data_IF_938715694322
#
_entry.id   IF_938715694322
#
_cell.length_a   1.000
_cell.length_b   1.000
_cell.length_c   1.000
_cell.angle_alpha   90.00
_cell.angle_beta   90.00
_cell.angle_gamma   90.00
#
_symmetry.space_group_name_H-M   'P 1'
#
loop_
_entity.id
_entity.type
_entity.pdbx_description
1 polymer ?
#
# COMPACT_ATOMS: atom_id res chain seq x y z
N UNK A 1 40.74 6.61 13.53
CA UNK A 1 40.82 5.59 13.59
C UNK A 1 39.33 5.22 14.21
N UNK A 2 38.88 6.08 15.40
CA UNK A 2 37.35 5.80 15.83
C UNK A 2 36.36 6.77 15.36
N UNK A 3 37.24 7.95 14.26
CA UNK A 3 36.18 8.52 13.64
C UNK A 3 35.95 8.25 12.20
N UNK A 4 36.71 7.48 11.81
CA UNK A 4 36.30 6.43 10.39
C UNK A 4 35.48 5.26 10.98
N UNK A 5 35.41 4.66 11.87
CA UNK A 5 34.77 3.61 11.69
C UNK A 5 33.45 4.09 12.17
N UNK A 6 32.79 5.03 13.11
CA UNK A 6 31.91 5.94 12.98
C UNK A 6 31.45 6.46 11.63
N UNK A 7 32.19 6.89 10.62
CA UNK A 7 31.51 7.26 9.21
C UNK A 7 31.07 6.33 8.40
N UNK A 8 31.73 5.12 8.57
CA UNK A 8 31.19 3.81 8.16
C UNK A 8 29.71 3.23 8.66
N UNK A 9 29.70 3.65 9.84
CA UNK A 9 28.63 2.51 10.57
C UNK A 9 27.43 3.58 9.98
N UNK A 10 27.75 4.97 10.53
CA UNK A 10 26.47 6.43 9.82
C UNK A 10 26.06 5.79 8.21
N UNK A 11 27.08 5.36 7.47
CA UNK A 11 27.22 5.06 5.93
C UNK A 11 26.63 3.57 5.57
N UNK A 12 26.60 2.96 6.72
CA UNK A 12 25.42 1.56 6.36
C UNK A 12 24.39 1.31 6.68
N UNK A 13 24.23 2.34 7.64
CA UNK A 13 22.63 2.27 8.34
C UNK A 13 21.87 3.63 7.43
N UNK A 14 22.57 4.19 6.71
CA UNK A 14 22.11 5.20 5.52
C UNK A 14 21.58 4.45 4.21
N UNK A 15 22.86 3.47 4.10
CA UNK A 15 22.15 2.39 3.02
C UNK A 15 20.84 1.48 3.36
N UNK A 16 20.95 1.06 4.83
CA UNK A 16 19.41 0.14 5.28
C UNK A 16 18.54 1.34 4.88
N UNK A 17 18.37 2.16 5.66
CA UNK A 17 16.96 3.16 5.59
C UNK A 17 16.54 3.52 4.18
N UNK A 18 17.59 3.55 2.86
CA UNK A 18 17.47 3.54 1.57
C UNK A 18 17.23 2.22 0.95
N UNK A 19 16.96 1.21 1.61
CA UNK A 19 16.73 -0.11 1.21
C UNK A 19 15.24 -0.15 1.58
N UNK A 20 14.80 -0.02 2.67
CA UNK A 20 13.56 -0.07 3.58
C UNK A 20 12.80 0.98 2.80
N UNK A 21 13.66 2.39 2.48
CA UNK A 21 12.22 2.99 1.57
C UNK A 21 12.53 2.44 0.18
N UNK A 22 13.32 2.19 -0.34
CA UNK A 22 12.64 1.05 -1.51
C UNK A 22 11.38 0.13 -1.62
N UNK A 23 11.86 -0.14 -0.14
CA UNK A 23 10.57 -1.62 -0.24
C UNK A 23 9.14 -0.80 -0.08
N UNK A 24 9.42 0.28 0.81
CA UNK A 24 7.51 0.96 1.30
C UNK A 24 7.24 1.02 -0.11
N UNK A 25 8.30 2.08 -1.10
CA UNK A 25 7.86 2.15 -2.26
C UNK A 25 7.31 1.14 -2.84
N UNK A 26 7.53 -0.08 -3.41
CA UNK A 26 7.03 -1.13 -4.23
C UNK A 26 6.02 -1.97 -3.44
N UNK A 27 6.06 -1.39 -1.95
CA UNK A 27 4.47 -2.08 -1.42
C UNK A 27 3.61 -1.03 -1.58
N UNK A 28 3.92 0.29 -1.72
CA UNK A 28 2.55 1.29 -1.97
C UNK A 28 2.32 0.98 -3.83
N UNK A 29 3.15 0.71 -4.66
CA UNK A 29 2.94 0.14 -5.82
C UNK A 29 2.04 -1.13 -6.00
N UNK A 30 2.02 -1.84 -5.27
CA UNK A 30 1.14 -3.27 -5.16
C UNK A 30 0.02 -2.64 -4.55
N UNK A 31 -0.04 -1.81 -3.51
CA UNK A 31 -1.64 -1.56 -3.29
C UNK A 31 -2.12 -0.53 -4.04
N UNK A 32 -1.59 0.25 -4.77
CA UNK A 32 -2.17 0.84 -5.78
C UNK A 32 -2.62 0.05 -7.01
N UNK A 33 -2.25 -1.13 -7.07
CA UNK A 33 -2.42 -2.06 -8.03
C UNK A 33 -3.91 -2.67 -7.52
N UNK A 34 -3.72 -3.06 -6.38
CA UNK A 34 -4.95 -3.85 -6.14
C UNK A 34 -5.95 -2.90 -5.78
N UNK A 35 -6.05 -1.96 -5.77
CA UNK A 35 -7.36 -0.43 -6.32
C UNK A 35 -7.82 -0.49 -7.32
N UNK A 36 -6.75 -0.53 -8.45
CA UNK A 36 -7.74 -0.75 -9.55
C UNK A 36 -8.14 -1.92 -9.86
N UNK A 37 -7.64 -2.94 -9.57
CA UNK A 37 -8.44 -4.16 -9.68
C UNK A 37 -9.76 -4.52 -8.97
N UNK A 38 -9.90 -3.71 -7.26
CA UNK A 38 -11.25 -3.00 -6.82
C UNK A 38 -12.23 -2.26 -7.63
N UNK A 39 -11.60 -1.78 -8.54
CA UNK A 39 -12.36 -0.64 -9.52
C UNK A 39 -13.02 -1.30 -10.56
N UNK A 40 -11.78 -1.94 -10.93
CA UNK A 40 -12.33 -3.04 -12.10
C UNK A 40 -13.82 -4.10 -12.06
N UNK A 41 -13.75 -4.52 -10.44
CA UNK A 41 -14.59 -5.85 -10.05
C UNK A 41 -16.04 -4.67 -9.91
N UNK A 42 -16.10 -3.67 -9.46
CA UNK A 42 -17.42 -2.96 -9.05
C UNK A 42 -17.35 -2.34 -10.27
N UNK A 43 -16.76 -1.85 -11.28
CA UNK A 43 -17.24 -1.84 -12.90
C UNK A 43 -17.96 -2.97 -13.36
N UNK A 44 -17.58 -4.32 -13.35
CA UNK A 44 -17.92 -5.70 -13.48
C UNK A 44 -19.50 -5.71 -13.13
N UNK A 45 -19.27 -5.82 -11.64
CA UNK A 45 -20.61 -5.86 -10.59
C UNK A 45 -21.71 -4.90 -11.03
N UNK A 46 -21.18 -3.69 -11.77
CA UNK A 46 -22.06 -2.55 -11.78
C UNK A 46 -23.17 -3.01 -12.94
N UNK A 47 -22.23 -3.75 -14.12
CA UNK A 47 -22.90 -4.08 -15.46
C UNK A 47 -23.59 -5.33 -15.06
N UNK A 48 -23.07 -6.17 -14.39
CA UNK A 48 -24.31 -7.70 -14.18
C UNK A 48 -25.64 -7.05 -13.38
N UNK A 49 -25.65 -5.70 -12.64
CA UNK A 49 -26.85 -5.52 -11.91
C UNK A 49 -27.40 -4.88 -12.87
N UNK A 50 -27.01 -4.19 -13.95
CA UNK A 50 -28.07 -3.29 -15.09
C UNK A 50 -28.48 -4.43 -16.06
N UNK A 51 -27.68 -5.35 -16.25
CA UNK A 51 -28.09 -6.85 -17.29
C UNK A 51 -29.51 -7.73 -16.09
N UNK A 52 -29.27 -7.56 -15.23
CA UNK A 52 -29.82 -8.12 -14.19
C UNK A 52 -31.34 -7.05 -14.16
N UNK A 53 -31.21 -5.80 -14.22
CA UNK A 53 -32.38 -4.86 -13.73
C UNK A 53 -33.16 -5.26 -15.43
N UNK A 54 -32.59 -5.29 -16.32
CA UNK A 54 -33.09 -5.48 -17.81
C UNK A 54 -34.36 -6.49 -17.78
N UNK A 55 -33.14 -7.98 -17.53
CA UNK A 55 -34.13 -9.25 -17.39
C UNK A 55 -35.08 -9.19 -16.49
N UNK A 56 -35.41 -8.20 -15.42
CA UNK A 56 -36.36 -7.94 -14.51
C UNK A 56 -37.51 -7.31 -15.21
N UNK A 57 -37.49 -6.35 -16.13
CA UNK A 57 -37.89 -5.29 -16.58
C UNK A 57 -39.33 -6.41 -17.96
N UNK A 58 -37.95 -7.52 -18.60
CA UNK A 58 -38.66 -8.54 -19.39
C UNK A 58 -39.51 -9.38 -18.82
N UNK A 59 -39.30 -10.30 -17.55
CA UNK A 59 -39.95 -10.98 -17.05
C UNK A 59 -41.27 -10.24 -16.71
N UNK A 60 -41.41 -8.74 -15.78
CA UNK A 60 -42.05 -7.84 -15.60
C UNK A 60 -43.49 -7.61 -17.06
N UNK A 61 -42.76 -7.60 -18.04
CA UNK A 61 -43.87 -7.36 -19.89
C UNK A 61 -44.59 -8.95 -19.95
N UNK A 62 -43.70 -9.67 -19.48
CA UNK A 62 -43.97 -11.34 -20.22
C UNK A 62 -44.83 -11.57 -19.42
N UNK A 63 -44.88 -11.34 -17.97
CA UNK A 63 -46.40 -11.30 -17.06
C UNK A 63 -47.24 -10.49 -17.49
N UNK A 64 -47.55 -9.67 -18.13
CA UNK A 64 -48.26 -8.69 -18.22
C UNK A 64 -49.28 -9.38 -18.91
N UNK A 65 -48.28 -9.91 -20.42
CA UNK A 65 -49.12 -10.45 -21.47
C UNK A 65 -49.62 -12.00 -21.10
N UNK A 66 -48.77 -12.86 -20.41
CA UNK A 66 -49.49 -13.49 -20.04
C UNK A 66 -51.17 -13.54 -19.12
N UNK A 67 -51.12 -12.26 -18.46
CA UNK A 67 -52.44 -12.12 -17.89
C UNK A 67 -53.56 -11.61 -18.46
N UNK A 68 -53.24 -10.89 -19.97
CA UNK A 68 -53.92 -10.90 -20.90
C UNK A 68 -54.35 -11.53 -21.81
N UNK A 69 -53.96 -12.72 -21.85
CA UNK A 69 -54.11 -14.25 -23.02
C UNK A 69 -53.90 -15.11 -22.53
N UNK A 70 -55.19 -15.73 -23.41
CA UNK A 70 -55.63 -16.80 -22.79
C UNK A 70 -55.29 -18.12 -23.42
N UNK A 71 -53.97 -18.57 -24.10
CA UNK A 71 -52.74 -19.11 -24.05
C UNK A 71 -51.13 -19.46 -23.06
N UNK A 72 -51.62 -19.05 -22.08
CA UNK A 72 -50.62 -18.94 -20.66
C UNK A 72 -49.50 -19.95 -20.70
N UNK A 73 -49.70 -20.91 -21.52
CA UNK A 73 -48.37 -21.97 -21.20
C UNK A 73 -47.42 -21.78 -21.84
N UNK A 74 -47.08 -21.12 -23.32
CA UNK A 74 -45.36 -20.90 -23.70
C UNK A 74 -45.17 -19.70 -22.88
N UNK A 75 -45.51 -18.51 -22.58
CA UNK A 75 -45.53 -17.25 -22.06
C UNK A 75 -44.93 -17.68 -20.90
N UNK A 76 -45.62 -18.72 -19.98
CA UNK A 76 -45.34 -18.93 -18.71
C UNK A 76 -43.72 -20.07 -18.81
N UNK A 77 -43.38 -20.43 -19.62
CA UNK A 77 -42.02 -21.10 -20.09
C UNK A 77 -41.06 -19.72 -20.35
N UNK A 78 -41.58 -19.29 -20.77
CA UNK A 78 -40.61 -18.16 -21.50
C UNK A 78 -40.29 -17.24 -19.92
N UNK A 79 -41.50 -16.95 -19.06
CA UNK A 79 -41.09 -16.29 -18.22
C UNK A 79 -40.72 -16.74 -16.74
N UNK A 80 -40.40 -18.30 -16.69
CA UNK A 80 -39.64 -19.04 -15.95
C UNK A 80 -38.25 -19.49 -16.90
N UNK A 81 -37.83 -18.82 -17.68
CA UNK A 81 -36.48 -18.97 -18.27
C UNK A 81 -36.03 -17.77 -17.95
N UNK A 82 -36.62 -16.80 -17.78
CA UNK A 82 -35.86 -15.42 -17.44
C UNK A 82 -35.87 -15.08 -16.08
N UNK A 83 -36.94 -16.29 -14.91
CA UNK A 83 -36.47 -15.89 -13.92
C UNK A 83 -35.26 -17.05 -13.55
N UNK A 84 -35.16 -17.56 -14.32
CA UNK A 84 -33.98 -18.94 -14.11
C UNK A 84 -32.52 -17.94 -14.47
N UNK A 85 -32.87 -16.81 -15.31
CA UNK A 85 -31.24 -16.20 -15.94
C UNK A 85 -31.44 -14.93 -14.25
N UNK A 86 -32.31 -14.21 -14.49
CA UNK A 86 -32.05 -13.22 -13.25
C UNK A 86 -31.49 -13.95 -12.02
N UNK A 87 -32.14 -15.02 -11.33
CA UNK A 87 -31.79 -15.70 -10.89
C UNK A 87 -30.04 -16.23 -10.89
N UNK A 88 -29.76 -16.31 -11.57
CA UNK A 88 -28.13 -16.69 -12.37
C UNK A 88 -27.18 -15.29 -12.23
N UNK A 89 -27.87 -14.11 -12.61
CA UNK A 89 -27.17 -12.84 -12.49
C UNK A 89 -27.31 -12.15 -10.54
N UNK A 90 -27.75 -12.39 -10.33
CA UNK A 90 -28.08 -12.16 -8.75
C UNK A 90 -26.93 -12.89 -8.19
N UNK A 91 -26.34 -14.70 -8.96
CA UNK A 91 -25.08 -14.88 -7.91
C UNK A 91 -23.96 -14.63 -8.07
N UNK A 92 -24.06 -14.24 -9.66
CA UNK A 92 -22.53 -13.49 -10.36
C UNK A 92 -22.42 -12.01 -9.75
N UNK A 93 -23.69 -11.59 -9.40
CA UNK A 93 -23.32 -10.17 -8.74
C UNK A 93 -22.86 -10.51 -7.23
N UNK A 94 -23.91 -11.08 -6.52
CA UNK A 94 -23.00 -11.34 -4.96
C UNK A 94 -21.58 -12.36 -5.13
N UNK A 95 -21.39 -13.08 -5.86
CA UNK A 95 -19.74 -13.64 -6.11
C UNK A 95 -19.07 -12.45 -6.58
N UNK A 96 -19.34 -11.15 -7.36
CA UNK A 96 -18.23 -10.48 -7.31
C UNK A 96 -18.26 -9.64 -6.18
N UNK A 97 -19.19 -9.11 -5.31
CA UNK A 97 -19.69 -8.64 -4.48
C UNK A 97 -18.29 -8.92 -3.23
N UNK A 98 -18.63 -10.64 -3.04
CA UNK A 98 -17.81 -11.18 -2.09
C UNK A 98 -16.41 -11.26 -2.68
N UNK A 99 -15.80 -11.32 -4.02
CA UNK A 99 -14.10 -10.89 -4.56
C UNK A 99 -13.93 -9.65 -4.52
N UNK A 100 -15.04 -8.27 -4.43
CA UNK A 100 -14.40 -6.81 -4.09
C UNK A 100 -14.63 -7.20 -2.16
N UNK A 101 -14.71 -7.99 -1.41
CA UNK A 101 -14.69 -7.57 -0.23
C UNK A 101 -13.40 -8.41 -0.03
N UNK A 102 -13.40 -9.50 -0.26
CA UNK A 102 -11.79 -10.22 -0.33
C UNK A 102 -10.04 -9.07 -1.05
N UNK A 103 -10.50 -8.73 -1.66
CA UNK A 103 -9.38 -7.41 -2.27
C UNK A 103 -9.49 -6.00 -1.33
N UNK A 104 -10.40 -5.98 -0.65
CA UNK A 104 -10.62 -4.51 0.30
C UNK A 104 -10.24 -5.35 1.53
N UNK A 105 -10.43 -6.06 2.12
CA UNK A 105 -9.24 -6.64 3.10
C UNK A 105 -7.61 -7.00 3.06
N UNK A 106 -7.51 -7.48 2.15
CA UNK A 106 -6.03 -7.56 1.59
C UNK A 106 -5.69 -6.33 1.38
N UNK A 107 -6.17 -5.27 0.75
CA UNK A 107 -5.78 -3.36 0.72
C UNK A 107 -5.15 -3.10 1.85
N UNK A 108 -6.63 -3.29 3.01
CA UNK A 108 -6.36 -3.35 3.94
C UNK A 108 -5.24 -3.34 5.24
N UNK A 109 -4.70 -4.88 4.60
CA UNK A 109 -3.79 -5.26 5.75
C UNK A 109 -2.76 -4.58 5.36
N UNK A 110 -2.16 -4.50 3.87
CA UNK A 110 -0.90 -4.55 2.99
C UNK A 110 -1.01 -2.47 3.60
N UNK A 111 -1.73 -2.01 3.73
CA UNK A 111 -1.84 -0.64 4.32
C UNK A 111 -1.18 -0.44 5.71
N UNK A 112 -1.94 -1.53 6.19
CA UNK A 112 -0.96 -2.02 8.18
C UNK A 112 0.48 -2.25 7.71
N UNK A 113 0.60 -3.06 7.05
CA UNK A 113 2.21 -2.91 7.05
C UNK A 113 3.00 -2.08 6.59
N UNK A 114 2.88 -1.26 5.29
CA UNK A 114 2.85 -0.25 4.59
C UNK A 114 3.42 0.52 5.92
N UNK A 115 2.28 1.03 6.88
CA UNK A 115 2.38 2.24 7.76
C UNK A 115 3.15 1.66 9.14
N UNK A 116 3.22 0.26 9.25
CA UNK A 116 4.42 -0.10 10.14
C UNK A 116 5.45 0.30 9.91
N UNK A 117 5.80 -0.58 8.50
CA UNK A 117 7.57 0.35 7.44
C UNK A 117 7.79 1.47 7.77
N UNK A 118 6.98 2.05 7.33
CA UNK A 118 7.17 3.55 7.49
C UNK A 118 7.11 4.17 8.95
N UNK A 119 6.70 3.65 9.73
CA UNK A 119 7.17 3.65 11.37
C UNK A 119 8.51 3.33 11.86
N UNK A 120 9.30 2.09 11.07
CA UNK A 120 10.71 1.54 11.40
C UNK A 120 11.44 2.35 10.48
N UNK A 121 10.99 2.76 9.23
CA UNK A 121 12.41 3.73 9.05
C UNK A 121 12.32 5.46 9.66
N UNK A 122 10.82 5.37 9.67
CA UNK A 122 11.00 6.91 10.62
C UNK A 122 11.78 6.88 11.89
N UNK A 123 12.05 5.73 12.70
CA UNK A 123 12.47 5.23 13.64
C UNK A 123 14.28 4.90 13.48
N UNK A 124 14.55 4.86 12.36
CA UNK A 124 16.26 4.32 11.53
C UNK A 124 16.49 5.78 11.21
N UNK A 125 15.78 6.56 11.02
CA UNK A 125 16.23 7.91 10.51
C UNK A 125 16.49 9.09 12.07
N UNK A 126 16.15 8.57 12.89
CA UNK A 126 16.30 8.97 14.08
C UNK A 126 17.43 8.63 14.76
N UNK A 127 17.57 7.42 14.54
CA UNK A 127 18.70 6.67 15.39
C UNK A 127 19.84 7.43 14.10
N UNK A 128 19.87 7.17 13.27
CA UNK A 128 20.87 7.55 12.27
C UNK A 128 20.90 9.14 12.43
N UNK A 129 20.03 9.90 12.91
CA UNK A 129 20.39 11.51 12.46
C UNK A 129 20.74 11.58 14.20
N UNK A 130 20.97 10.91 15.27
CA UNK A 130 21.59 10.75 16.65
C UNK A 130 22.82 10.40 16.61
N UNK A 131 23.02 9.18 15.67
CA UNK A 131 24.65 8.95 15.36
C UNK A 131 25.49 9.93 14.69
N UNK A 132 24.82 10.90 13.60
CA UNK A 132 25.54 11.70 13.20
C UNK A 132 25.80 12.95 14.13
N UNK A 133 24.65 13.16 15.09
CA UNK A 133 25.04 13.82 16.16
C UNK A 133 26.35 13.86 17.09
N UNK A 134 26.77 12.50 17.24
CA UNK A 134 27.78 12.03 18.18
C UNK A 134 28.97 12.59 17.19
N UNK A 135 29.03 11.74 15.94
CA UNK A 135 30.33 11.85 15.12
C UNK A 135 30.63 13.11 15.12
N UNK A 136 29.39 14.23 14.75
CA UNK A 136 30.10 15.68 15.05
C UNK A 136 30.66 16.01 16.60
N UNK A 137 30.31 15.30 17.09
CA UNK A 137 30.55 16.38 18.86
C UNK A 137 31.88 15.56 18.82
N UNK A 138 32.27 14.24 18.51
CA UNK A 138 33.75 13.49 18.35
C UNK A 138 34.45 14.30 17.53
N UNK A 139 34.52 14.97 16.58
CA UNK A 139 35.11 15.43 15.69
C UNK A 139 35.22 17.04 16.32
N UNK A 140 34.35 17.38 16.63
CA UNK A 140 34.93 18.82 17.19
C UNK A 140 35.87 18.48 18.53
N UNK A 141 36.01 17.63 19.29
CA UNK A 141 36.49 17.30 20.26
C UNK A 141 38.06 16.62 20.14
N UNK A 142 38.12 16.00 18.88
CA UNK A 142 39.51 15.79 18.28
C UNK A 142 40.10 16.70 17.79
N UNK A 143 39.13 18.06 17.50
CA UNK A 143 39.72 18.83 16.33
C UNK A 143 40.16 20.29 17.19
N UNK A 144 39.78 19.99 19.16
CA UNK A 144 40.32 21.03 19.84
C UNK A 144 41.34 20.27 20.96
N UNK A 145 41.50 18.69 20.79
CA UNK A 145 42.84 17.81 21.27
C UNK A 145 43.70 18.27 20.04
N UNK A 146 43.88 18.66 18.85
CA UNK A 146 44.84 18.61 18.19
C UNK A 146 45.07 20.21 17.91
N UNK A 147 44.25 21.02 18.32
CA UNK A 147 45.03 22.38 18.73
C UNK A 147 45.68 22.84 19.99
N UNK A 148 44.94 21.87 20.70
CA UNK A 148 45.99 22.01 22.09
C UNK A 148 47.11 20.94 22.04
N UNK A 149 47.00 19.71 21.49
CA UNK A 149 48.65 19.85 21.22
C UNK A 149 49.85 20.38 19.90
N UNK A 150 49.28 20.81 19.37
CA UNK A 150 49.65 22.44 18.31
C UNK A 150 50.54 23.37 19.17
N UNK A 151 49.72 23.61 20.32
CA UNK A 151 49.64 24.59 21.00
C UNK A 151 51.14 24.53 21.98
N UNK A 152 50.60 23.42 22.62
CA UNK A 152 52.02 23.26 23.30
C UNK A 152 53.05 22.57 22.94
N UNK A 153 53.60 21.96 21.60
CA UNK A 153 54.75 22.11 20.75
C UNK A 153 55.02 23.26 20.34
N UNK A 154 54.21 24.65 19.90
CA UNK A 154 54.66 26.01 19.88
C UNK A 154 55.51 26.50 20.97
N UNK A 155 55.22 25.88 22.51
CA UNK A 155 55.62 26.45 23.58
C UNK A 155 57.09 26.02 24.16
N UNK A 156 56.98 24.80 23.98
CA UNK A 156 58.25 24.18 23.76
C UNK A 156 59.24 24.16 22.95
N UNK A 157 58.51 24.76 21.56
CA UNK A 157 59.87 25.25 20.60
C UNK A 157 60.21 26.91 21.12
N UNK A 158 59.61 27.38 21.16
CA UNK A 158 60.01 28.85 21.99
C UNK A 158 60.78 28.57 23.42
N UNK A 159 60.83 27.46 23.95
CA UNK A 159 61.83 27.77 25.35
C UNK A 159 62.91 27.08 25.24
N UNK A 160 63.17 26.81 23.69
CA UNK A 160 64.33 26.05 23.57
C UNK A 160 65.42 27.12 22.70
N UNK A 161 65.09 28.06 22.10
CA UNK A 161 65.72 29.71 21.68
C UNK A 161 65.86 30.10 22.49
#
# INVERSE_FOLDING_TARGET
>A
MLTSSLSEDVSSDNEDVSSDNEDVSSDNEDVSSDNEDVSSDNEDASSDNEDASSDNDDVSSDNEDVSSDNDASNDNEDASSDNEDVSSDNEDVSSDNDDVRSVIEDVSSDNEDVNSDNEDVSSDNEDVSSDNEDASSDNEDASSDNEDISSDDTLDSKQQM
#
